data_IF_069644014350
#
_entry.id   IF_069644014350
#
_cell.length_a   1.000
_cell.length_b   1.000
_cell.length_c   1.000
_cell.angle_alpha   90.00
_cell.angle_beta   90.00
_cell.angle_gamma   90.00
#
_symmetry.space_group_name_H-M   'P 1'
#
loop_
_entity.id
_entity.type
_entity.pdbx_description
1 polymer ?
#
# COMPACT_ATOMS: atom_id res chain seq x y z
N UNK A 1 6.91 -24.79 1.52
CA UNK A 1 7.54 -24.52 0.21
C UNK A 1 7.91 -22.90 -0.87
N UNK A 2 8.39 -22.66 -1.23
CA UNK A 2 8.97 -21.08 -1.73
C UNK A 2 8.13 -21.01 -2.68
N UNK A 3 7.56 -20.32 -3.29
CA UNK A 3 6.78 -19.94 -4.56
C UNK A 3 7.82 -18.82 -5.18
N UNK A 4 8.02 -19.19 -7.00
CA UNK A 4 8.42 -18.55 -7.22
C UNK A 4 6.88 -17.83 -8.08
N UNK A 5 7.42 -16.62 -8.09
CA UNK A 5 6.72 -15.59 -9.32
C UNK A 5 7.52 -15.18 -10.15
N UNK A 6 6.58 -15.26 -11.61
CA UNK A 6 7.37 -14.91 -12.44
C UNK A 6 6.34 -14.07 -13.61
N UNK A 7 6.48 -12.69 -13.64
CA UNK A 7 6.42 -12.07 -15.17
C UNK A 7 6.60 -12.58 -16.58
N UNK A 8 5.85 -13.88 -17.21
CA UNK A 8 6.53 -14.08 -18.28
C UNK A 8 6.63 -13.08 -19.27
N UNK A 9 5.75 -12.00 -19.36
CA UNK A 9 5.62 -11.15 -20.27
C UNK A 9 7.03 -10.15 -19.75
N UNK A 10 7.11 -9.58 -18.67
CA UNK A 10 8.16 -8.77 -18.48
C UNK A 10 9.47 -9.48 -18.85
N UNK A 11 9.46 -10.97 -18.63
CA UNK A 11 10.62 -11.97 -18.99
C UNK A 11 10.73 -11.89 -20.54
N UNK A 12 9.77 -11.55 -21.41
CA UNK A 12 10.15 -11.67 -22.57
C UNK A 12 10.29 -10.16 -23.22
N UNK A 13 9.77 -9.12 -22.82
CA UNK A 13 10.15 -7.88 -22.74
C UNK A 13 11.64 -7.87 -22.57
N UNK A 14 12.24 -8.11 -21.74
CA UNK A 14 13.89 -8.15 -21.33
C UNK A 14 14.48 -9.15 -21.34
N UNK A 15 13.87 -9.90 -22.21
CA UNK A 15 14.93 -10.84 -23.64
C UNK A 15 15.15 -10.16 -24.40
N UNK A 16 13.85 -9.62 -25.15
CA UNK A 16 13.64 -8.98 -26.04
C UNK A 16 15.41 -7.50 -26.01
N UNK A 17 14.52 -6.76 -25.45
CA UNK A 17 15.50 -5.52 -25.18
C UNK A 17 16.76 -6.06 -25.23
N UNK A 18 17.38 -6.90 -24.46
CA UNK A 18 18.42 -7.30 -24.17
C UNK A 18 19.37 -8.07 -25.69
N UNK A 19 18.68 -8.74 -26.67
CA UNK A 19 18.50 -9.45 -27.73
C UNK A 19 19.10 -7.64 -28.61
N UNK A 20 18.21 -7.01 -28.50
CA UNK A 20 18.22 -5.97 -28.92
C UNK A 20 19.58 -5.21 -28.88
N UNK A 21 20.25 -4.66 -27.23
CA UNK A 21 21.46 -4.22 -27.18
C UNK A 21 22.75 -4.90 -27.44
N UNK A 22 22.78 -6.23 -27.26
CA UNK A 22 23.50 -7.74 -28.28
C UNK A 22 24.25 -7.19 -29.44
N UNK A 23 22.53 -7.10 -30.32
CA UNK A 23 22.90 -6.81 -31.65
C UNK A 23 23.33 -5.57 -32.45
N UNK A 24 23.01 -4.30 -30.88
CA UNK A 24 23.92 -3.03 -31.42
C UNK A 24 25.54 -3.24 -30.68
N UNK A 25 25.37 -4.03 -29.86
CA UNK A 25 27.11 -3.65 -29.23
C UNK A 25 27.74 -4.42 -30.08
N UNK A 26 27.09 -6.00 -30.97
CA UNK A 26 27.76 -6.49 -32.06
C UNK A 26 28.00 -5.38 -33.30
N UNK A 27 27.65 -5.24 -33.83
CA UNK A 27 27.89 -3.89 -34.90
C UNK A 27 28.49 -2.61 -34.71
N UNK A 28 28.44 -2.19 -33.24
CA UNK A 28 29.55 -1.16 -33.17
C UNK A 28 30.65 -1.57 -32.76
N UNK A 29 31.27 -3.10 -32.16
CA UNK A 29 32.48 -3.81 -32.11
C UNK A 29 33.18 -4.40 -33.26
N UNK A 30 32.10 -4.13 -34.58
CA UNK A 30 32.61 -4.70 -35.73
C UNK A 30 32.78 -3.55 -36.65
N UNK A 31 31.82 -2.38 -36.01
CA UNK A 31 32.32 -1.30 -36.72
C UNK A 31 33.70 -0.25 -36.62
N UNK A 32 34.03 -1.00 -35.19
CA UNK A 32 35.27 -0.27 -34.35
C UNK A 32 36.76 -1.06 -34.57
N UNK A 33 36.53 -2.14 -35.00
CA UNK A 33 37.51 -3.30 -35.48
C UNK A 33 38.78 -2.36 -35.93
N UNK A 34 37.75 -2.16 -37.27
CA UNK A 34 38.98 -1.56 -38.69
C UNK A 34 39.75 -0.26 -37.34
N UNK A 35 39.18 0.37 -37.37
CA UNK A 35 39.51 1.80 -37.26
C UNK A 35 40.35 1.43 -35.99
N UNK A 36 40.49 0.70 -35.08
CA UNK A 36 40.95 0.68 -33.57
C UNK A 36 42.44 -0.39 -34.16
N UNK A 37 42.30 -1.28 -34.68
CA UNK A 37 43.43 -1.97 -35.36
C UNK A 37 44.53 -1.42 -36.38
N UNK A 38 44.20 -0.19 -37.06
CA UNK A 38 45.05 0.25 -37.74
C UNK A 38 45.64 1.67 -37.53
N UNK A 39 45.46 1.90 -36.65
CA UNK A 39 46.66 3.03 -36.27
C UNK A 39 48.16 2.78 -36.26
N UNK A 40 47.79 4.33 -37.43
CA UNK A 40 49.36 4.65 -38.58
C UNK A 40 50.26 5.59 -37.14
N UNK A 41 51.46 5.26 -37.13
CA UNK A 41 52.32 6.15 -36.44
C UNK A 41 51.82 7.46 -36.97
N UNK A 42 51.92 8.32 -35.69
CA UNK A 42 52.11 10.47 -36.11
C UNK A 42 53.45 10.32 -36.40
N UNK A 43 54.27 9.85 -36.50
CA UNK A 43 55.84 9.90 -36.97
C UNK A 43 56.57 9.06 -37.43
N UNK A 44 57.87 9.03 -38.42
CA UNK A 44 58.31 7.96 -38.19
C UNK A 44 59.77 7.51 -37.16
N UNK A 45 59.40 8.12 -36.38
CA UNK A 45 60.39 7.96 -35.03
C UNK A 45 60.03 6.44 -34.60
N UNK A 46 60.77 5.95 -33.66
CA UNK A 46 60.88 4.41 -33.13
C UNK A 46 59.76 4.62 -31.82
N UNK A 47 59.87 5.34 -31.05
CA UNK A 47 58.74 5.58 -30.15
C UNK A 47 56.83 5.64 -30.88
N UNK A 48 56.84 6.76 -32.23
CA UNK A 48 55.58 6.95 -32.84
C UNK A 48 55.09 5.29 -33.52
N UNK A 49 56.05 4.28 -33.61
CA UNK A 49 56.16 2.86 -34.22
C UNK A 49 55.69 2.05 -33.17
N UNK A 50 56.16 1.99 -31.83
CA UNK A 50 55.87 1.45 -30.74
C UNK A 50 54.75 1.54 -30.08
N UNK A 51 54.31 3.48 -30.13
CA UNK A 51 53.30 4.07 -29.74
C UNK A 51 51.93 2.81 -30.65
N UNK A 52 51.96 3.15 -31.78
CA UNK A 52 50.90 2.39 -33.02
C UNK A 52 50.81 0.98 -32.68
N UNK A 53 52.09 0.33 -32.72
CA UNK A 53 51.61 -1.15 -32.52
C UNK A 53 51.38 -1.37 -30.75
N UNK A 54 51.05 -0.92 -30.10
CA UNK A 54 50.73 -0.70 -28.74
C UNK A 54 49.33 -0.57 -28.63
N UNK A 55 48.53 0.08 -29.53
CA UNK A 55 47.25 0.00 -29.30
C UNK A 55 46.66 -0.84 -30.21
N UNK A 56 47.59 -0.99 -31.21
CA UNK A 56 46.92 -2.13 -32.25
C UNK A 56 46.69 -3.54 -31.64
N UNK A 57 47.73 -4.16 -30.35
CA UNK A 57 47.99 -4.88 -29.89
C UNK A 57 47.33 -4.97 -28.65
N UNK A 58 46.59 -3.67 -28.09
CA UNK A 58 45.50 -3.27 -27.32
C UNK A 58 44.05 -3.81 -27.85
N UNK A 59 43.69 -3.11 -29.24
CA UNK A 59 42.82 -3.67 -29.73
C UNK A 59 42.09 -4.50 -30.42
N UNK A 60 43.14 -6.19 -30.48
CA UNK A 60 43.52 -7.24 -30.64
C UNK A 60 42.77 -7.57 -29.32
N UNK A 61 43.41 -7.43 -27.96
CA UNK A 61 43.12 -7.83 -26.69
C UNK A 61 41.49 -7.65 -26.23
N UNK A 62 41.11 -6.16 -26.95
CA UNK A 62 39.47 -5.81 -26.67
C UNK A 62 38.80 -6.60 -27.95
N UNK A 63 39.10 -7.24 -28.84
CA UNK A 63 38.16 -7.91 -29.69
C UNK A 63 38.26 -9.52 -29.34
N UNK A 64 39.11 -9.94 -28.50
CA UNK A 64 39.06 -11.19 -28.07
C UNK A 64 38.19 -11.05 -27.18
N UNK A 65 38.39 -10.08 -25.49
CA UNK A 65 37.68 -10.07 -24.85
C UNK A 65 36.21 -9.58 -25.20
N UNK A 66 36.14 -8.47 -25.97
CA UNK A 66 33.87 -8.46 -26.87
C UNK A 66 33.71 -9.83 -27.26
N UNK A 67 34.74 -10.45 -28.01
CA UNK A 67 34.01 -11.76 -28.07
C UNK A 67 33.58 -12.80 -27.57
N UNK A 68 34.17 -12.77 -26.56
CA UNK A 68 33.71 -13.53 -24.74
C UNK A 68 32.55 -13.26 -24.18
N UNK A 69 32.50 -11.89 -24.31
CA UNK A 69 31.20 -10.98 -23.80
C UNK A 69 29.87 -11.26 -24.52
N UNK A 70 30.22 -11.07 -25.86
CA UNK A 70 29.18 -11.37 -26.66
C UNK A 70 28.82 -12.86 -26.68
N UNK A 71 29.27 -13.99 -26.74
CA UNK A 71 29.11 -15.36 -26.24
C UNK A 71 28.43 -15.66 -24.65
N UNK A 72 28.74 -14.95 -23.69
CA UNK A 72 27.77 -15.12 -22.28
C UNK A 72 26.74 -14.22 -22.57
N UNK A 73 26.76 -13.12 -23.32
CA UNK A 73 25.24 -12.59 -23.42
C UNK A 73 24.11 -13.36 -23.86
N UNK A 74 24.48 -14.09 -25.33
CA UNK A 74 23.51 -14.88 -26.03
C UNK A 74 23.08 -16.28 -25.03
N UNK A 75 24.39 -16.57 -24.32
CA UNK A 75 23.98 -18.12 -23.56
C UNK A 75 22.99 -17.43 -22.08
N UNK A 76 23.62 -16.10 -22.00
CA UNK A 76 22.12 -15.50 -20.81
C UNK A 76 21.16 -15.49 -21.46
N UNK A 77 20.66 -14.58 -22.09
CA UNK A 77 19.76 -14.16 -23.01
C UNK A 77 18.78 -15.61 -23.18
N UNK A 78 19.39 -16.60 -23.96
CA UNK A 78 19.10 -17.90 -24.51
C UNK A 78 18.29 -19.07 -22.76
N UNK A 79 19.19 -18.48 -21.54
CA UNK A 79 19.07 -19.18 -20.90
C UNK A 79 17.60 -18.53 -19.94
N UNK A 80 17.00 -16.92 -20.24
CA UNK A 80 16.25 -16.28 -19.79
C UNK A 80 15.05 -16.51 -20.38
N UNK A 81 15.12 -16.74 -21.77
CA UNK A 81 14.25 -17.28 -23.07
C UNK A 81 13.59 -18.75 -22.61
N UNK A 82 14.60 -19.88 -22.53
CA UNK A 82 14.57 -20.63 -21.82
C UNK A 82 13.75 -20.92 -20.23
N UNK A 83 14.29 -20.20 -19.53
CA UNK A 83 13.07 -20.22 -18.35
C UNK A 83 12.13 -19.82 -18.17
N UNK A 84 12.06 -18.23 -19.00
CA UNK A 84 10.72 -17.81 -19.49
C UNK A 84 9.67 -19.03 -19.98
N UNK A 85 10.29 -19.68 -20.82
CA UNK A 85 9.03 -20.46 -21.70
C UNK A 85 9.29 -21.70 -20.42
N UNK A 86 9.63 -22.35 -19.79
CA UNK A 86 9.22 -23.24 -18.81
C UNK A 86 8.27 -22.63 -17.69
N UNK A 87 8.38 -21.28 -17.18
CA UNK A 87 7.73 -20.96 -15.97
C UNK A 87 6.39 -20.92 -16.75
N UNK A 88 5.85 -20.43 -17.80
CA UNK A 88 4.96 -20.11 -19.02
C UNK A 88 4.23 -21.85 -19.41
N UNK A 89 5.21 -23.08 -19.38
CA UNK A 89 4.62 -24.17 -19.21
C UNK A 89 3.89 -25.19 -18.04
N UNK A 90 4.39 -24.41 -17.32
CA UNK A 90 4.21 -24.85 -15.47
C UNK A 90 2.96 -24.10 -15.42
N UNK A 91 2.52 -22.79 -15.79
CA UNK A 91 1.70 -22.10 -15.26
C UNK A 91 0.38 -22.61 -16.27
N UNK A 92 0.39 -23.04 -17.65
CA UNK A 92 -0.37 -24.07 -18.45
C UNK A 92 -1.01 -25.04 -17.51
N UNK A 93 0.17 -25.56 -17.63
CA UNK A 93 0.00 -27.23 -16.68
C UNK A 93 -0.53 -27.41 -15.74
N UNK A 94 -0.63 -26.21 -14.55
CA UNK A 94 -1.04 -25.49 -13.46
C UNK A 94 -2.39 -25.46 -13.48
N UNK A 95 -2.70 -24.69 -14.42
CA UNK A 95 -4.04 -24.32 -14.91
C UNK A 95 -5.58 -24.88 -15.26
N UNK A 96 -4.78 -26.60 -16.36
CA UNK A 96 -5.32 -27.03 -16.57
C UNK A 96 -5.25 -28.70 -15.95
N UNK A 97 -4.79 -28.40 -14.71
CA UNK A 97 -5.01 -29.72 -13.51
C UNK A 97 -6.12 -28.66 -12.63
N UNK A 98 -6.58 -27.40 -12.39
CA UNK A 98 -6.76 -26.98 -12.00
C UNK A 98 -8.35 -26.44 -12.50
N UNK A 99 -8.29 -26.37 -13.56
CA UNK A 99 -9.75 -27.26 -14.68
C UNK A 99 -11.04 -28.21 -14.21
N UNK A 100 -10.09 -29.01 -13.97
CA UNK A 100 -10.25 -30.58 -13.66
C UNK A 100 -10.93 -30.71 -12.15
N UNK A 101 -10.97 -29.05 -11.54
CA UNK A 101 -12.20 -29.64 -9.96
C UNK A 101 -13.01 -28.08 -10.09
N UNK A 102 -13.96 -27.73 -10.47
CA UNK A 102 -15.07 -27.02 -10.78
C UNK A 102 -15.59 -26.99 -9.87
N UNK A 103 -15.01 -26.13 -8.42
CA UNK A 103 -15.77 -26.14 -7.47
C UNK A 103 -16.42 -25.12 -7.35
N UNK A 104 -17.82 -24.73 -6.29
CA UNK A 104 -18.68 -23.53 -6.66
C UNK A 104 -18.27 -22.92 -5.20
N UNK A 105 -17.52 -23.06 -4.34
CA UNK A 105 -16.84 -22.58 -2.94
C UNK A 105 -16.64 -21.57 -3.06
N UNK A 106 -17.25 -20.84 -1.76
CA UNK A 106 -17.01 -19.57 -1.67
C UNK A 106 -15.75 -19.36 -0.41
N UNK A 107 -14.50 -18.27 -0.86
CA UNK A 107 -13.34 -18.33 -0.01
C UNK A 107 -13.26 -16.92 0.08
N UNK A 108 -12.73 -16.77 1.70
CA UNK A 108 -12.29 -15.57 2.19
C UNK A 108 -10.89 -15.54 2.69
N UNK A 109 -9.87 -15.14 1.95
CA UNK A 109 -8.50 -15.26 1.66
C UNK A 109 -8.14 -13.81 2.47
N UNK A 110 -7.68 -14.24 3.71
CA UNK A 110 -7.48 -13.03 4.99
C UNK A 110 -5.96 -12.80 5.21
N UNK A 111 -5.66 -12.19 5.17
CA UNK A 111 -4.16 -11.49 5.27
C UNK A 111 -4.02 -10.64 6.49
N UNK A 112 -2.55 -10.95 7.33
CA UNK A 112 -2.43 -9.90 8.59
C UNK A 112 -2.26 -8.09 7.90
N UNK A 113 -2.15 -7.71 8.82
CA UNK A 113 -1.35 -6.47 9.36
C UNK A 113 0.32 -6.94 9.29
N UNK A 114 1.18 -5.47 9.41
CA UNK A 114 2.38 -5.55 9.81
C UNK A 114 2.65 -6.34 10.82
N UNK A 115 3.99 -7.56 11.23
CA UNK A 115 3.63 -8.75 11.91
C UNK A 115 2.69 -9.53 12.48
N UNK A 116 1.97 -9.50 11.44
CA UNK A 116 0.95 -11.15 11.79
C UNK A 116 0.67 -11.69 10.23
N UNK A 117 2.28 -12.34 9.83
CA UNK A 117 2.39 -13.31 8.40
C UNK A 117 1.31 -14.79 8.23
N UNK A 118 0.43 -14.92 9.85
CA UNK A 118 -0.10 -15.51 9.42
C UNK A 118 -1.56 -15.21 10.72
N UNK A 119 -2.99 -14.75 9.67
CA UNK A 119 -3.87 -14.49 10.93
C UNK A 119 -4.33 -15.82 11.57
N UNK A 120 -4.24 -15.76 12.69
CA UNK A 120 -5.01 -17.17 13.89
C UNK A 120 -6.40 -16.64 13.79
N UNK A 121 -7.24 -17.46 14.22
CA UNK A 121 -8.80 -17.98 14.06
C UNK A 121 -8.94 -16.71 14.48
N UNK A 122 -8.80 -16.18 16.10
CA UNK A 122 -9.37 -15.18 16.32
C UNK A 122 -9.85 -13.80 15.56
N UNK A 123 -8.66 -13.59 15.29
CA UNK A 123 -8.30 -12.63 14.13
C UNK A 123 -9.17 -12.65 12.98
N UNK A 124 -9.62 -13.95 12.55
CA UNK A 124 -10.16 -14.21 11.45
C UNK A 124 -11.66 -14.08 11.42
N UNK A 125 -12.16 -14.76 12.33
CA UNK A 125 -13.64 -14.90 13.27
C UNK A 125 -13.98 -13.73 13.53
N UNK A 126 -13.10 -12.58 13.89
CA UNK A 126 -13.79 -11.05 14.63
C UNK A 126 -13.68 -10.41 12.72
N UNK A 127 -12.87 -11.01 12.20
CA UNK A 127 -13.17 -9.95 10.71
C UNK A 127 -13.91 -10.31 10.23
N UNK A 128 -14.44 -12.13 9.85
CA UNK A 128 -16.18 -12.42 9.24
C UNK A 128 -16.99 -11.46 10.28
N UNK A 129 -17.24 -11.42 11.65
CA UNK A 129 -18.16 -11.24 11.80
C UNK A 129 -18.71 -10.24 11.99
N UNK A 130 -17.53 -9.04 11.64
CA UNK A 130 -17.70 -7.33 11.70
C UNK A 130 -17.81 -7.07 9.98
N UNK A 131 -17.01 -7.20 9.43
CA UNK A 131 -17.05 -6.74 7.69
C UNK A 131 -17.67 -8.38 6.56
N UNK A 132 -17.52 -9.17 6.83
CA UNK A 132 -18.20 -9.83 5.98
C UNK A 132 -18.81 -10.38 6.19
N UNK A 133 -20.11 -10.93 7.31
CA UNK A 133 -21.19 -11.61 7.51
C UNK A 133 -22.40 -11.16 6.79
N UNK A 134 -22.36 -10.20 6.57
CA UNK A 134 -23.53 -9.52 5.72
C UNK A 134 -23.64 -9.65 4.49
N UNK A 135 -22.11 -9.25 4.24
CA UNK A 135 -22.07 -9.19 2.80
C UNK A 135 -21.61 -10.47 1.66
N UNK A 136 -20.66 -11.35 2.97
CA UNK A 136 -20.12 -12.80 1.79
C UNK A 136 -20.54 -13.61 2.74
N UNK A 137 -22.13 -14.14 3.30
CA UNK A 137 -22.34 -15.60 4.01
C UNK A 137 -21.83 -16.39 3.36
N UNK A 138 -21.35 -17.37 4.19
CA UNK A 138 -20.87 -18.82 3.69
C UNK A 138 -19.66 -18.75 3.82
N UNK A 139 -18.91 -17.66 3.20
CA UNK A 139 -17.35 -18.30 2.78
C UNK A 139 -16.76 -18.71 3.68
N UNK A 140 -15.55 -19.97 3.43
CA UNK A 140 -14.75 -20.47 4.04
C UNK A 140 -13.45 -19.85 4.51
N UNK A 141 -13.16 -19.55 5.62
CA UNK A 141 -11.84 -18.61 6.27
C UNK A 141 -10.68 -19.25 5.12
N UNK A 142 -9.61 -18.41 4.65
CA UNK A 142 -8.97 -18.71 4.55
C UNK A 142 -7.85 -17.88 5.20
N UNK A 143 -6.57 -18.72 6.06
CA UNK A 143 -5.55 -17.87 6.79
C UNK A 143 -3.93 -17.70 5.75
N UNK A 144 -4.16 -16.58 4.70
CA UNK A 144 -3.27 -16.76 3.49
C UNK A 144 -2.12 -16.19 4.49
N UNK A 145 -0.74 -16.85 4.28
CA UNK A 145 0.50 -16.56 4.82
C UNK A 145 1.04 -15.25 3.78
N UNK A 146 1.58 -14.32 4.69
CA UNK A 146 2.18 -13.02 3.92
C UNK A 146 3.72 -12.79 4.79
N UNK A 147 4.41 -12.29 4.07
CA UNK A 147 5.50 -11.96 5.05
C UNK A 147 5.27 -11.05 6.12
N UNK A 148 4.43 -9.70 5.61
CA UNK A 148 4.43 -8.54 6.54
C UNK A 148 5.19 -8.24 7.42
N UNK A 149 6.49 -8.02 7.03
CA UNK A 149 7.75 -7.60 7.40
C UNK A 149 7.62 -5.92 6.98
N UNK A 150 8.47 -5.24 8.22
CA UNK A 150 8.99 -4.10 7.94
C UNK A 150 10.16 -3.70 8.89
N UNK A 151 11.18 -3.77 8.13
CA UNK A 151 12.87 -3.69 8.79
C UNK A 151 12.24 -2.24 9.14
N UNK A 152 13.13 -1.43 10.19
CA UNK A 152 13.49 -2.21 11.42
C UNK A 152 12.47 -2.64 12.31
N UNK A 153 11.49 -2.27 12.10
CA UNK A 153 10.01 -2.47 13.10
C UNK A 153 10.06 -3.73 13.66
N UNK A 154 9.59 -4.68 12.34
CA UNK A 154 9.50 -6.12 12.70
C UNK A 154 10.86 -6.92 13.45
N UNK A 155 11.99 -6.57 13.15
CA UNK A 155 13.31 -6.89 14.01
C UNK A 155 14.35 -6.86 12.74
N UNK A 156 15.37 -6.63 13.24
CA UNK A 156 16.66 -6.30 12.48
C UNK A 156 17.29 -7.42 11.58
N UNK A 157 16.53 -8.42 11.50
CA UNK A 157 16.93 -9.58 10.34
C UNK A 157 15.13 -9.40 9.50
N UNK A 158 14.26 -8.63 9.37
CA UNK A 158 13.36 -8.92 8.67
C UNK A 158 13.49 -8.01 7.27
N UNK A 159 12.61 -8.25 6.71
CA UNK A 159 12.87 -7.58 4.94
C UNK A 159 11.97 -6.25 5.36
N UNK A 160 12.46 -4.99 4.70
CA UNK A 160 12.29 -4.65 4.06
C UNK A 160 10.93 -3.94 3.71
N UNK A 161 10.06 -3.31 4.38
CA UNK A 161 8.37 -3.09 4.09
C UNK A 161 7.97 -3.00 2.30
N UNK A 162 8.94 -2.58 1.32
CA UNK A 162 9.02 -2.76 -0.25
C UNK A 162 9.09 -4.38 -0.68
N UNK A 163 9.77 -4.99 0.25
CA UNK A 163 10.49 -6.34 -0.21
C UNK A 163 9.20 -7.26 0.47
N UNK A 164 8.60 -6.98 1.06
CA UNK A 164 7.60 -7.66 2.02
C UNK A 164 6.36 -7.82 0.98
N UNK A 165 5.80 -6.56 0.95
CA UNK A 165 4.50 -6.16 0.05
C UNK A 165 5.21 -6.74 -1.46
N UNK A 166 5.70 -6.73 -1.84
CA UNK A 166 5.98 -7.53 -3.32
C UNK A 166 5.95 -9.28 -3.19
N UNK A 167 6.66 -9.88 -2.15
CA UNK A 167 6.52 -10.74 -1.68
C UNK A 167 4.70 -11.34 -1.57
N UNK A 168 4.46 -10.62 -0.65
CA UNK A 168 2.93 -11.10 -0.48
C UNK A 168 2.09 -10.91 -1.63
N UNK A 169 2.66 -9.21 -2.87
CA UNK A 169 1.63 -9.53 -3.96
C UNK A 169 1.39 -11.11 -4.70
N UNK A 170 3.30 -11.79 -4.59
CA UNK A 170 2.69 -12.48 -5.36
C UNK A 170 1.97 -13.67 -5.04
N UNK A 171 2.29 -14.17 -3.51
CA UNK A 171 1.50 -15.09 -2.79
C UNK A 171 0.01 -14.44 -2.95
N UNK A 172 -0.68 -13.60 -3.08
CA UNK A 172 -1.80 -13.45 -2.96
C UNK A 172 -2.40 -13.43 -4.83
N UNK A 173 -1.05 -12.95 -5.20
CA UNK A 173 -1.92 -12.86 -7.28
C UNK A 173 -2.33 -14.50 -7.31
N UNK A 174 -0.95 -15.86 -6.22
CA UNK A 174 -1.11 -16.71 -7.00
C UNK A 174 -2.02 -17.12 -6.27
N UNK A 175 -2.62 -17.48 -5.52
CA UNK A 175 -4.15 -17.44 -4.47
C UNK A 175 -5.39 -17.34 -5.10
N UNK A 176 -5.26 -15.92 -6.17
CA UNK A 176 -6.55 -15.34 -6.35
C UNK A 176 -6.93 -15.82 -7.61
N UNK A 177 -5.92 -16.59 -8.54
CA UNK A 177 -5.52 -17.15 -9.91
C UNK A 177 -6.20 -18.30 -9.51
N UNK A 178 -5.64 -19.19 -8.59
CA UNK A 178 -5.46 -20.79 -8.47
C UNK A 178 -7.05 -21.03 -8.02
N UNK A 179 -7.77 -20.09 -7.36
CA UNK A 179 -8.86 -20.11 -6.95
C UNK A 179 -10.29 -19.78 -7.86
N UNK A 180 -9.87 -18.70 -8.50
CA UNK A 180 -10.64 -18.18 -9.64
C UNK A 180 -11.25 -19.62 -10.53
N UNK A 181 -9.57 -20.00 -11.35
CA UNK A 181 -9.60 -20.90 -12.11
C UNK A 181 -10.03 -21.90 -12.08
N UNK A 182 -10.48 -22.47 -10.55
CA UNK A 182 -11.24 -23.07 -9.83
C UNK A 182 -12.89 -23.09 -10.27
N UNK A 183 -13.62 -21.71 -10.48
CA UNK A 183 -14.42 -21.31 -10.64
C UNK A 183 -15.05 -21.10 -9.15
N UNK A 184 -13.78 -20.99 -7.82
CA UNK A 184 -14.41 -20.76 -6.86
C UNK A 184 -14.60 -19.12 -6.42
N UNK A 185 -15.32 -18.43 -6.43
CA UNK A 185 -15.87 -16.82 -5.71
C UNK A 185 -14.98 -16.56 -4.29
N UNK A 186 -14.16 -15.83 -4.41
CA UNK A 186 -12.77 -15.09 -3.55
C UNK A 186 -13.02 -13.61 -2.88
N UNK A 187 -13.38 -13.58 -1.75
CA UNK A 187 -13.35 -12.60 -1.55
C UNK A 187 -11.95 -12.06 -0.47
N UNK A 188 -10.91 -11.23 -0.83
CA UNK A 188 -9.36 -11.10 -0.73
C UNK A 188 -9.56 -9.74 0.72
N UNK A 189 -9.10 -10.27 1.86
CA UNK A 189 -8.98 -9.12 2.54
C UNK A 189 -8.25 -8.75 3.03
N UNK A 190 -7.40 -7.28 2.75
CA UNK A 190 -6.17 -7.34 3.17
C UNK A 190 -6.56 -6.20 4.82
N UNK A 191 -5.06 -6.29 5.28
CA UNK A 191 -5.31 -4.91 6.54
C UNK A 191 -4.20 -4.38 6.81
N UNK A 192 -3.94 -3.15 6.97
CA UNK A 192 -2.76 -2.24 6.74
C UNK A 192 -1.60 -2.71 5.61
N UNK A 193 -0.89 -3.55 6.02
CA UNK A 193 0.12 -3.64 5.07
C UNK A 193 0.00 -4.27 3.71
N UNK A 194 -0.95 -5.48 3.94
CA UNK A 194 -2.09 -6.23 3.52
C UNK A 194 -3.18 -5.57 2.41
N UNK A 195 -3.48 -4.37 2.60
CA UNK A 195 -4.45 -3.82 2.07
C UNK A 195 -3.63 -3.00 1.14
N UNK A 196 -1.76 -2.51 1.16
CA UNK A 196 -1.28 -2.08 0.15
C UNK A 196 -0.88 -2.93 -0.79
N UNK A 197 -1.10 -4.92 -0.25
CA UNK A 197 -0.73 -5.61 -1.25
C UNK A 197 -1.49 -5.84 -2.10
N UNK A 198 -2.98 -5.69 -1.75
CA UNK A 198 -4.85 -5.75 -2.33
C UNK A 198 -4.59 -4.51 -3.50
N UNK A 199 -4.41 -3.52 -3.22
CA UNK A 199 -3.86 -2.25 -3.28
C UNK A 199 -3.04 -2.16 -4.99
N UNK A 200 -1.82 -3.42 -4.71
CA UNK A 200 -1.01 -3.59 -5.50
C UNK A 200 -1.14 -4.17 -6.70
N UNK A 201 -2.26 -5.84 -6.25
CA UNK A 201 -3.13 -6.66 -7.09
C UNK A 201 -3.91 -6.37 -7.81
N UNK A 202 -4.73 -5.25 -7.42
CA UNK A 202 -5.63 -4.35 -7.73
C UNK A 202 -5.57 -3.50 -8.82
N UNK A 203 -4.22 -3.09 -9.15
CA UNK A 203 -3.14 -2.04 -10.09
C UNK A 203 -2.83 -3.19 -11.12
N UNK A 204 -2.37 -4.19 -11.03
CA UNK A 204 -1.40 -5.76 -11.73
C UNK A 204 -2.60 -5.73 -12.52
N UNK A 205 -4.20 -6.48 -11.74
CA UNK A 205 -4.89 -6.95 -12.67
C UNK A 205 -5.70 -6.04 -13.62
N UNK A 206 -5.96 -4.72 -13.09
CA UNK A 206 -6.24 -3.56 -14.20
C UNK A 206 -5.34 -3.26 -15.20
N UNK A 207 -4.29 -3.62 -15.46
CA UNK A 207 -3.62 -3.56 -16.63
C UNK A 207 -3.28 -5.00 -17.24
N UNK A 208 -3.89 -5.81 -17.15
CA UNK A 208 -3.99 -6.81 -17.98
C UNK A 208 -5.19 -7.20 -18.81
N UNK A 209 -4.42 -7.63 -19.97
CA UNK A 209 -5.76 -8.03 -21.12
C UNK A 209 -6.79 -8.32 -20.33
N UNK A 210 -7.95 -7.82 -20.69
CA UNK A 210 -9.55 -8.20 -20.19
C UNK A 210 -9.65 -9.96 -20.01
N UNK A 211 -8.88 -10.69 -20.81
CA UNK A 211 -9.02 -12.14 -21.28
C UNK A 211 -8.41 -12.84 -19.82
N UNK A 212 -7.27 -12.37 -19.25
CA UNK A 212 -6.34 -12.63 -18.52
C UNK A 212 -6.84 -12.61 -17.32
N UNK A 213 -7.80 -11.46 -16.90
CA UNK A 213 -8.24 -11.26 -15.59
C UNK A 213 -9.33 -12.32 -14.87
N UNK A 214 -9.15 -12.37 -13.56
CA UNK A 214 -10.68 -13.32 -13.02
C UNK A 214 -11.89 -12.43 -13.34
N UNK A 215 -12.86 -13.41 -13.11
CA UNK A 215 -14.75 -12.68 -13.60
C UNK A 215 -14.67 -11.85 -12.44
N UNK A 216 -15.24 -10.63 -13.09
CA UNK A 216 -15.47 -9.89 -12.05
C UNK A 216 -16.84 -10.64 -10.93
N UNK A 217 -17.90 -11.80 -11.41
CA UNK A 217 -18.35 -12.30 -10.37
C UNK A 217 -17.66 -12.88 -9.46
N UNK A 218 -16.36 -13.36 -9.86
CA UNK A 218 -15.66 -14.58 -8.72
C UNK A 218 -14.45 -13.67 -7.70
N UNK A 219 -14.54 -12.52 -8.09
CA UNK A 219 -13.50 -11.91 -7.32
C UNK A 219 -13.85 -10.16 -6.64
N UNK A 220 -13.40 -10.15 -5.27
CA UNK A 220 -14.09 -9.09 -4.46
C UNK A 220 -12.76 -8.74 -3.71
N UNK A 221 -13.38 -7.60 -2.83
CA UNK A 221 -12.22 -6.96 -2.18
C UNK A 221 -12.51 -6.49 -0.55
N UNK A 222 -11.78 -6.55 0.20
CA UNK A 222 -12.17 -5.81 1.38
C UNK A 222 -10.91 -5.30 1.68
N UNK A 223 -11.09 -4.01 1.83
CA UNK A 223 -9.46 -3.45 2.67
C UNK A 223 -9.80 -2.23 3.74
N UNK A 224 -9.22 -2.98 4.91
CA UNK A 224 -9.30 -2.30 6.42
C UNK A 224 -8.28 -1.24 6.47
N UNK A 225 -8.44 -0.40 7.17
CA UNK A 225 -7.46 0.04 7.51
C UNK A 225 -5.94 1.07 6.75
N UNK A 226 -6.37 1.14 5.34
CA UNK A 226 -5.55 1.04 4.15
C UNK A 226 -4.53 2.11 4.02
N UNK A 227 -3.64 1.86 3.78
CA UNK A 227 -2.39 2.92 3.30
C UNK A 227 -3.06 3.18 2.02
N UNK A 228 -3.29 2.95 0.82
CA UNK A 228 -3.23 3.51 -0.32
C UNK A 228 -4.79 3.63 -0.60
N UNK A 229 -5.50 4.19 0.52
CA UNK A 229 -6.88 4.93 0.38
C UNK A 229 -6.68 6.18 -0.89
N UNK A 230 -7.22 6.15 -1.59
CA UNK A 230 -7.38 7.02 -2.31
C UNK A 230 -7.92 8.62 -1.83
N UNK A 231 -8.41 8.06 -0.85
CA UNK A 231 -9.60 9.44 0.54
C UNK A 231 -8.63 10.10 1.15
N UNK A 232 -7.30 9.32 1.47
CA UNK A 232 -6.79 10.40 2.77
C UNK A 232 -5.44 9.45 3.11
N UNK A 233 -5.30 7.81 2.84
CA UNK A 233 -4.15 7.11 3.27
C UNK A 233 -2.41 7.37 2.86
N UNK A 234 -2.05 7.20 3.67
CA UNK A 234 -0.40 7.90 3.93
C UNK A 234 0.63 7.65 3.11
N UNK A 235 -0.04 6.79 2.27
CA UNK A 235 0.77 6.03 1.01
C UNK A 235 0.47 6.51 -0.45
N UNK A 236 -0.83 7.65 0.08
CA UNK A 236 -1.03 8.76 -1.26
C UNK A 236 -0.47 9.58 -1.14
N UNK A 237 0.36 10.34 -0.14
CA UNK A 237 1.17 11.12 -0.03
C UNK A 237 2.74 10.99 0.30
N UNK A 238 3.59 11.84 -0.41
CA UNK A 238 4.66 11.73 -0.65
C UNK A 238 5.77 11.58 0.76
N UNK A 239 5.97 10.11 1.31
CA UNK A 239 6.38 9.86 2.54
C UNK A 239 7.93 9.44 1.86
N UNK A 240 9.32 10.22 2.31
CA UNK A 240 10.31 9.68 2.30
C UNK A 240 10.83 8.54 2.49
N UNK A 241 11.44 7.32 1.68
CA UNK A 241 11.41 6.05 1.87
C UNK A 241 10.44 4.92 1.45
N UNK A 242 9.29 5.50 1.05
CA UNK A 242 8.23 4.92 0.68
C UNK A 242 7.85 5.53 -1.25
N UNK A 243 8.38 6.57 -1.62
CA UNK A 243 8.04 6.73 -2.95
C UNK A 243 7.69 5.86 -4.10
N UNK A 244 7.89 4.92 -4.02
CA UNK A 244 7.61 3.63 -4.91
C UNK A 244 6.10 2.69 -4.58
N UNK A 245 5.50 2.94 -3.35
CA UNK A 245 4.29 2.65 -2.73
C UNK A 245 3.36 3.91 -2.42
N UNK A 246 3.76 5.11 -3.31
CA UNK A 246 2.65 6.31 -3.26
C UNK A 246 1.75 6.38 -4.38
N UNK A 247 1.27 5.34 -4.49
CA UNK A 247 -0.05 5.19 -5.41
C UNK A 247 -1.89 5.20 -4.75
N UNK A 248 -2.82 5.33 -5.69
CA UNK A 248 -3.61 5.39 -5.19
C UNK A 248 -4.44 3.83 -5.21
N UNK A 249 -5.02 3.38 -4.39
CA UNK A 249 -6.00 1.97 -4.57
C UNK A 249 -6.90 2.91 -5.77
N UNK A 250 -7.12 1.61 -6.90
CA UNK A 250 -8.00 2.27 -8.19
C UNK A 250 -9.34 1.91 -7.63
N UNK A 251 -9.65 3.38 -8.30
CA UNK A 251 -10.98 3.94 -8.57
C UNK A 251 -11.85 2.94 -9.52
N UNK A 252 -11.46 2.41 -10.57
CA UNK A 252 -11.91 2.36 -11.73
C UNK A 252 -11.80 0.47 -12.11
N UNK A 253 -11.88 -0.14 -10.62
CA UNK A 253 -11.82 -1.56 -10.81
C UNK A 253 -13.48 -2.31 -11.01
N UNK A 254 -13.42 -3.35 -11.96
CA UNK A 254 -14.26 -4.12 -12.00
C UNK A 254 -14.93 -4.79 -11.49
N UNK A 255 -14.00 -5.29 -9.78
CA UNK A 255 -13.98 -5.81 -8.83
C UNK A 255 -14.76 -5.47 -7.90
N UNK A 256 -16.19 -5.89 -7.38
CA UNK A 256 -16.67 -4.63 -5.73
C UNK A 256 -15.20 -4.50 -4.62
N UNK A 257 -15.36 -3.48 -4.43
CA UNK A 257 -14.09 -3.21 -3.50
C UNK A 257 -15.02 -2.42 -2.10
N UNK A 258 -15.06 -2.83 -0.52
CA UNK A 258 -15.60 -2.36 0.23
C UNK A 258 -13.63 -1.24 1.23
N UNK A 259 -13.57 -0.67 1.12
CA UNK A 259 -12.66 0.21 1.74
C UNK A 259 -13.15 0.71 3.41
N UNK A 260 -12.45 -0.31 4.34
CA UNK A 260 -13.06 0.73 6.10
C UNK A 260 -12.09 1.40 6.49
N UNK A 261 -12.41 2.61 6.78
CA UNK A 261 -11.39 3.55 7.42
C UNK A 261 -11.96 4.03 8.65
N UNK A 262 -11.43 4.32 10.01
CA UNK A 262 -11.43 4.73 10.86
C UNK A 262 -11.32 6.37 11.00
N UNK A 263 -11.96 7.19 10.91
CA UNK A 263 -11.40 8.43 11.21
C UNK A 263 -10.61 8.86 12.74
N UNK A 264 -9.55 9.53 11.95
CA UNK A 264 -7.93 9.80 12.51
C UNK A 264 -6.91 8.66 12.49
N UNK A 265 -7.28 7.63 12.08
CA UNK A 265 -6.28 6.62 11.45
C UNK A 265 -5.22 6.49 11.09
N UNK A 266 -3.67 7.14 11.29
CA UNK A 266 -2.92 7.58 10.94
C UNK A 266 -2.36 6.96 9.62
N UNK A 267 -2.74 5.81 9.40
CA UNK A 267 -2.64 5.16 7.95
C UNK A 267 -3.30 5.35 6.75
N UNK A 268 -4.82 5.19 7.35
CA UNK A 268 -5.52 5.12 6.23
C UNK A 268 -6.37 6.58 6.03
N UNK A 269 -6.46 7.56 7.20
CA UNK A 269 -7.07 8.33 7.29
C UNK A 269 -6.23 9.68 7.61
N UNK A 270 -4.96 10.05 6.80
CA UNK A 270 -3.71 10.81 7.02
C UNK A 270 -3.99 12.03 7.02
N UNK A 271 -4.06 13.12 7.04
CA UNK A 271 -3.80 14.32 7.25
C UNK A 271 -3.71 14.75 6.07
N UNK A 272 -4.60 15.49 4.67
CA UNK A 272 -4.15 16.37 3.75
C UNK A 272 -2.84 17.64 3.81
N UNK A 273 -3.44 17.76 5.03
CA UNK A 273 -2.41 19.30 5.11
C UNK A 273 -1.25 18.80 6.39
N UNK A 274 -0.53 17.83 6.41
CA UNK A 274 1.12 17.43 7.20
C UNK A 274 1.85 18.85 8.10
N UNK A 275 1.56 19.77 7.50
CA UNK A 275 2.43 21.19 7.90
C UNK A 275 0.84 21.68 8.97
N UNK A 276 -0.56 21.02 9.17
CA UNK A 276 -1.37 21.71 10.20
C UNK A 276 -0.82 21.16 11.62
N UNK A 277 -0.11 21.26 12.11
CA UNK A 277 0.66 20.23 13.23
C UNK A 277 -0.98 19.63 14.39
N UNK A 278 -1.58 20.59 14.89
CA UNK A 278 -3.13 19.75 15.49
C UNK A 278 -3.24 18.24 14.54
N UNK A 279 -3.71 18.00 13.80
CA UNK A 279 -4.00 17.35 12.72
C UNK A 279 -2.81 16.39 13.10
N UNK A 280 -1.98 16.56 12.32
CA UNK A 280 -0.68 15.57 12.64
C UNK A 280 -0.30 14.75 13.54
N UNK A 281 -0.34 15.78 14.80
CA UNK A 281 -0.01 15.36 16.61
C UNK A 281 -1.53 14.28 16.51
N UNK A 282 -2.40 14.98 16.21
CA UNK A 282 -4.11 14.15 16.33
C UNK A 282 -3.91 12.46 15.75
N UNK A 283 -3.48 12.54 14.37
CA UNK A 283 -3.16 11.15 13.78
C UNK A 283 -2.02 10.23 14.62
N UNK A 284 -1.07 11.00 14.69
CA UNK A 284 0.09 10.20 15.63
C UNK A 284 -0.66 9.61 17.04
N UNK A 285 -1.18 10.32 17.72
CA UNK A 285 -2.00 9.65 18.88
C UNK A 285 -3.44 8.72 18.63
N UNK A 286 -3.81 9.33 17.11
CA UNK A 286 -4.93 7.94 16.66
C UNK A 286 -4.01 6.45 16.47
N UNK A 287 -2.71 6.44 15.76
CA UNK A 287 -1.50 5.60 15.43
C UNK A 287 -1.61 4.78 16.65
N UNK A 288 -1.68 5.39 17.63
CA UNK A 288 -1.69 4.34 19.25
C UNK A 288 -2.87 3.34 19.60
N UNK A 289 -4.23 3.93 19.23
CA UNK A 289 -5.34 3.39 19.57
C UNK A 289 -6.26 3.32 18.86
N UNK A 290 -6.39 3.66 18.00
CA UNK A 290 -7.15 3.51 16.28
C UNK A 290 -6.96 1.96 15.25
N UNK A 291 -5.30 2.42 14.68
CA UNK A 291 -5.12 1.85 13.72
C UNK A 291 -5.17 0.22 13.97
N UNK A 292 -4.65 -0.30 14.89
CA UNK A 292 -4.47 -1.85 15.55
C UNK A 292 -5.74 -2.43 15.87
N UNK A 293 -6.74 -1.43 16.41
CA UNK A 293 -8.31 -2.09 16.19
C UNK A 293 -9.05 -2.51 15.32
N UNK A 294 -8.79 -1.95 14.11
CA UNK A 294 -9.05 -2.14 13.05
C UNK A 294 -9.59 -3.48 13.09
N UNK A 295 -8.75 -4.59 13.18
CA UNK A 295 -9.42 -5.89 12.85
C UNK A 295 -10.48 -6.65 13.95
N UNK A 296 -10.62 -5.64 15.06
CA UNK A 296 -11.05 -6.04 16.05
C UNK A 296 -12.42 -5.51 16.33
N UNK A 297 -13.01 -4.86 15.70
CA UNK A 297 -14.31 -3.66 16.30
C UNK A 297 -15.47 -4.61 15.90
N UNK A 298 -16.03 -4.58 16.89
CA UNK A 298 -17.68 -5.39 16.81
C UNK A 298 -18.42 -4.64 15.52
N UNK A 299 -18.92 -5.61 14.94
CA UNK A 299 -20.24 -5.27 14.26
C UNK A 299 -21.19 -4.47 14.05
N UNK A 300 -21.39 -4.36 15.28
CA UNK A 300 -22.14 -2.65 15.86
C UNK A 300 -21.44 -1.60 15.48
N UNK A 301 -20.23 -1.64 15.64
CA UNK A 301 -18.83 -0.47 15.42
C UNK A 301 -19.28 0.01 14.11
N UNK A 302 -19.17 -0.99 13.22
CA UNK A 302 -18.70 -1.09 11.81
C UNK A 302 -20.16 -0.63 10.86
N UNK A 303 -21.33 -1.02 11.56
CA UNK A 303 -23.15 -0.67 11.28
C UNK A 303 -23.01 0.67 11.46
N UNK A 304 -22.23 1.90 12.49
CA UNK A 304 -22.35 3.58 11.93
C UNK A 304 -21.62 3.62 11.07
N UNK A 305 -21.09 3.06 10.25
CA UNK A 305 -20.11 3.41 9.44
C UNK A 305 -21.16 4.39 8.16
N UNK A 306 -20.28 5.60 8.04
CA UNK A 306 -21.14 6.78 6.26
C UNK A 306 -20.37 5.96 5.80
N UNK A 307 -21.73 5.38 4.93
CA UNK A 307 -21.22 5.00 3.14
C UNK A 307 -21.00 5.81 2.59
N UNK A 308 -20.11 5.76 1.35
CA UNK A 308 -20.28 6.52 0.36
C UNK A 308 -19.57 5.78 -1.32
N UNK A 309 -20.44 6.19 -2.21
CA UNK A 309 -19.87 5.15 -3.37
C UNK A 309 -19.20 5.51 -4.57
N UNK A 310 -18.39 4.99 -5.16
CA UNK A 310 -18.02 5.31 -6.42
C UNK A 310 -17.74 4.73 -7.34
N UNK A 311 -18.53 4.29 -8.36
CA UNK A 311 -18.37 3.12 -8.78
C UNK A 311 -18.15 2.15 -8.54
N UNK A 312 -17.33 0.95 -8.57
CA UNK A 312 -18.09 -0.56 -7.24
C UNK A 312 -17.32 -0.39 -6.60
N UNK A 313 -16.34 0.88 -5.71
CA UNK A 313 -16.18 1.05 -4.60
C UNK A 313 -16.95 1.34 -3.68
N UNK A 314 -17.03 0.75 -2.07
CA UNK A 314 -17.70 0.98 -1.10
C UNK A 314 -16.67 1.91 -0.26
N UNK A 315 -16.68 2.91 -0.14
CA UNK A 315 -16.07 3.07 1.30
C UNK A 315 -17.13 3.43 2.83
N UNK A 316 -16.43 3.28 3.65
CA UNK A 316 -16.79 2.91 4.95
C UNK A 316 -16.56 3.78 5.55
N UNK A 317 -16.67 5.31 6.27
CA UNK A 317 -16.02 6.02 7.37
C UNK A 317 -17.04 5.69 8.46
N UNK A 318 -15.88 5.46 9.36
CA UNK A 318 -16.28 5.06 11.13
C UNK A 318 -15.75 6.33 11.53
N UNK A 319 -16.84 7.38 12.28
CA UNK A 319 -16.49 8.41 13.30
C UNK A 319 -16.02 8.25 14.27
N UNK A 320 -15.10 9.00 15.32
CA UNK A 320 -14.61 8.46 16.13
C UNK A 320 -15.10 8.91 17.74
N UNK A 321 -15.60 8.72 18.32
CA UNK A 321 -16.46 9.83 19.70
C UNK A 321 -15.14 10.56 20.09
N UNK A 322 -13.93 10.10 20.59
CA UNK A 322 -13.19 10.73 21.08
C UNK A 322 -11.73 11.39 20.53
N UNK A 323 -11.51 12.70 20.76
CA UNK A 323 -10.36 13.25 19.71
C UNK A 323 -9.06 12.46 20.16
N UNK A 324 -8.60 11.64 19.72
CA UNK A 324 -7.07 11.38 19.68
C UNK A 324 -5.91 11.84 20.91
N UNK A 325 -5.68 13.37 19.78
CA UNK A 325 -5.22 14.36 20.71
C UNK A 325 -5.42 14.72 22.19
N UNK A 326 -6.39 14.12 23.10
CA UNK A 326 -7.06 14.24 24.05
C UNK A 326 -6.56 12.82 25.19
N UNK A 327 -6.29 12.03 24.31
CA UNK A 327 -6.08 10.57 25.08
C UNK A 327 -5.11 10.86 25.98
N UNK A 328 -3.64 10.90 25.90
CA UNK A 328 -2.68 11.68 26.91
C UNK A 328 -3.81 12.42 28.11
N UNK A 329 -4.36 13.50 28.02
CA UNK A 329 -5.14 13.95 29.30
C UNK A 329 -5.69 12.93 29.88
N UNK A 330 -6.61 11.98 29.02
CA UNK A 330 -7.87 11.10 29.74
C UNK A 330 -7.29 9.95 30.30
N UNK A 331 -5.66 9.81 30.31
CA UNK A 331 -4.97 9.32 31.04
C UNK A 331 -4.74 9.43 32.47
N UNK A 332 -5.36 10.83 32.90
CA UNK A 332 -4.99 11.54 34.24
C UNK A 332 -6.18 11.10 34.98
N UNK A 333 -6.30 10.33 35.92
CA UNK A 333 -7.26 9.67 36.95
C UNK A 333 -8.30 11.16 37.20
N UNK A 334 -9.22 11.00 37.77
CA UNK A 334 -10.40 11.55 37.93
C UNK A 334 -10.43 12.82 37.51
N UNK A 335 -10.02 13.59 36.66
CA UNK A 335 -9.70 15.05 36.18
C UNK A 335 -9.77 14.54 34.71
N UNK A 336 -9.03 13.70 34.20
CA UNK A 336 -8.74 13.15 32.87
C UNK A 336 -9.63 13.49 31.74
N UNK A 337 -11.14 13.02 32.10
CA UNK A 337 -11.83 12.86 30.94
C UNK A 337 -12.54 14.02 30.99
N UNK A 338 -13.09 14.70 32.41
CA UNK A 338 -13.86 16.08 32.80
C UNK A 338 -12.95 17.18 31.63
N UNK A 339 -11.70 16.98 32.03
CA UNK A 339 -11.06 18.14 31.31
C UNK A 339 -10.88 17.71 29.49
N UNK A 340 -10.74 16.50 29.03
CA UNK A 340 -10.88 16.05 27.84
C UNK A 340 -11.90 16.35 26.78
N UNK A 341 -13.39 16.14 27.74
CA UNK A 341 -14.48 16.55 27.28
C UNK A 341 -15.10 17.94 27.38
N UNK A 342 -14.21 18.94 27.86
CA UNK A 342 -14.49 20.17 27.84
C UNK A 342 -13.56 20.57 26.71
N UNK A 343 -12.69 20.17 26.88
CA UNK A 343 -11.19 21.12 25.32
C UNK A 343 -11.93 19.85 23.75
N UNK A 344 -12.07 19.31 23.90
CA UNK A 344 -12.93 18.29 22.86
C UNK A 344 -13.86 19.10 21.69
N UNK A 345 -15.08 19.95 22.09
CA UNK A 345 -15.68 21.01 20.56
C UNK A 345 -14.71 22.05 20.40
N UNK A 346 -13.40 22.58 20.99
CA UNK A 346 -12.58 23.45 20.70
C UNK A 346 -12.04 22.82 19.36
N UNK A 347 -11.30 22.11 19.82
CA UNK A 347 -10.02 21.23 19.59
C UNK A 347 -10.17 20.41 18.20
N UNK A 348 -11.69 19.97 18.05
CA UNK A 348 -12.09 18.64 17.14
C UNK A 348 -11.92 19.68 15.95
N UNK A 349 -13.03 21.11 15.66
CA UNK A 349 -12.92 21.65 14.55
C UNK A 349 -11.54 22.25 13.94
N UNK A 350 -10.63 22.26 15.00
CA UNK A 350 -9.28 23.08 14.17
C UNK A 350 -8.63 21.81 14.13
N UNK A 351 -8.60 20.46 14.53
CA UNK A 351 -8.35 19.34 13.82
C UNK A 351 -8.66 18.39 12.50
N UNK A 352 -10.11 18.91 12.35
CA UNK A 352 -10.88 18.58 11.04
C UNK A 352 -10.20 19.44 10.35
N UNK A 353 -9.48 20.60 10.50
CA UNK A 353 -9.09 21.81 8.89
C UNK A 353 -8.14 20.71 8.14
N UNK A 354 -7.44 19.92 9.11
CA UNK A 354 -6.32 19.25 8.19
C UNK A 354 -6.13 18.75 7.11
N UNK A 355 -7.67 17.80 7.62
CA UNK A 355 -8.21 16.76 6.59
C UNK A 355 -9.27 17.34 5.77
N UNK A 356 -9.43 18.94 5.75
CA UNK A 356 -10.27 19.48 4.58
C UNK A 356 -9.73 19.55 3.11
N UNK A 357 -10.20 19.18 1.94
CA UNK A 357 -11.68 19.06 1.75
C UNK A 357 -12.41 18.14 2.49
N UNK A 358 -11.47 16.75 2.67
CA UNK A 358 -11.57 15.52 3.28
C UNK A 358 -12.82 14.64 2.73
N UNK A 359 -12.56 13.23 2.77
CA UNK A 359 -13.95 12.58 2.47
C UNK A 359 -15.50 12.72 2.24
N UNK A 360 -15.94 14.05 2.76
CA UNK A 360 -17.05 14.08 2.27
C UNK A 360 -17.77 15.63 2.16
N UNK A 361 -17.40 15.89 0.85
CA UNK A 361 -18.20 17.67 0.64
C UNK A 361 -19.07 18.34 0.89
N UNK A 362 -19.94 17.11 1.02
CA UNK A 362 -21.47 18.13 1.72
C UNK A 362 -22.28 17.55 2.49
N UNK A 363 -21.39 17.33 3.60
CA UNK A 363 -21.38 16.62 4.80
C UNK A 363 -20.50 17.71 5.89
N UNK A 364 -19.75 18.69 5.23
CA UNK A 364 -18.91 19.84 6.36
C UNK A 364 -19.98 21.02 6.29
N UNK A 365 -19.80 20.78 7.97
CA UNK A 365 -20.67 22.51 7.95
C UNK A 365 -20.04 23.82 8.03
N UNK A 366 -18.82 23.40 7.34
CA UNK A 366 -17.90 24.56 7.24
C UNK A 366 -18.09 25.53 5.88
N UNK A 367 -19.38 25.95 5.80
CA UNK A 367 -19.78 27.52 5.54
C UNK A 367 -19.08 28.46 6.89
N UNK A 368 -18.08 29.01 6.56
CA UNK A 368 -17.20 30.06 7.52
C UNK A 368 -18.07 30.96 8.51
N UNK A 369 -19.66 30.51 8.21
CA UNK A 369 -20.58 31.06 8.39
C UNK A 369 -21.18 30.70 9.71
N UNK A 370 -20.58 29.57 9.76
CA UNK A 370 -21.08 28.64 11.40
C UNK A 370 -20.21 28.34 12.08
N UNK A 371 -19.03 29.18 12.42
CA UNK A 371 -18.33 29.09 13.36
C UNK A 371 -18.58 30.23 13.95
N UNK A 372 -18.56 31.48 13.38
CA UNK A 372 -19.41 32.71 14.28
C UNK A 372 -20.42 32.59 14.81
N UNK A 373 -21.37 31.56 14.83
CA UNK A 373 -22.58 31.15 15.55
C UNK A 373 -22.22 29.91 16.42
N UNK A 374 -21.75 29.44 16.49
CA UNK A 374 -21.87 27.99 17.28
C UNK A 374 -20.96 28.24 18.72
N UNK A 375 -19.49 29.15 18.12
CA UNK A 375 -18.60 28.91 18.98
C UNK A 375 -19.29 30.00 20.23
N UNK A 376 -19.85 31.07 19.75
CA UNK A 376 -20.40 31.89 20.29
C UNK A 376 -21.75 31.50 21.98
N UNK A 377 -22.26 30.55 21.49
CA UNK A 377 -23.47 29.59 22.27
C UNK A 377 -23.24 28.88 22.63
N UNK A 378 -21.58 28.18 22.44
CA UNK A 378 -21.46 26.65 23.51
C UNK A 378 -20.63 27.26 24.52
N UNK A 379 -20.21 28.73 24.09
CA UNK A 379 -19.28 29.10 25.53
C UNK A 379 -20.15 29.51 26.85
N UNK A 380 -21.80 30.07 26.05
CA UNK A 380 -22.40 31.02 26.97
C UNK A 380 -23.04 29.68 27.87
N UNK A 381 -23.78 28.69 26.75
CA UNK A 381 -24.68 27.80 28.05
C UNK A 381 -23.90 26.86 28.92
N UNK A 382 -22.79 26.38 29.04
CA UNK A 382 -22.76 25.13 29.62
C UNK A 382 -21.82 25.71 30.90
N UNK A 383 -21.13 26.91 31.43
CA UNK A 383 -21.24 26.95 32.60
C UNK A 383 -22.12 27.42 33.93
N UNK A 384 -23.68 27.78 33.07
CA UNK A 384 -24.65 27.54 34.10
C UNK A 384 -25.32 26.58 34.49
N UNK A 385 -24.64 25.33 34.00
CA UNK A 385 -26.02 24.17 34.63
C UNK A 385 -24.56 23.45 35.67
N UNK A 386 -23.22 23.46 35.72
CA UNK A 386 -22.61 22.80 36.67
C UNK A 386 -22.14 23.83 37.87
N UNK A 387 -23.29 23.69 38.77
CA UNK A 387 -22.85 24.69 40.05
C UNK A 387 -21.95 24.99 40.28
N UNK A 388 -20.54 26.30 40.01
CA UNK A 388 -20.48 26.67 41.28
C UNK A 388 -20.67 27.78 42.03
N UNK A 389 -20.43 27.47 43.13
CA UNK A 389 -20.78 28.30 44.02
C UNK A 389 -20.50 29.98 43.44
N UNK A 390 -21.28 30.87 43.87
CA UNK A 390 -21.27 32.47 43.66
C UNK A 390 -19.98 32.88 44.21
N UNK A 391 -18.75 33.71 43.74
CA UNK A 391 -17.93 33.86 44.46
C UNK A 391 -18.29 35.44 45.05
N UNK A 392 -18.25 35.34 46.16
CA UNK A 392 -18.81 36.74 46.94
C UNK A 392 -17.91 37.64 46.69
N UNK A 393 -17.97 38.86 46.08
CA UNK A 393 -16.88 40.17 45.44
C UNK A 393 -16.96 40.73 47.09
N UNK A 394 -16.26 40.76 47.91
CA UNK A 394 -16.07 41.59 48.38
C UNK A 394 -14.68 42.85 48.16
N UNK A 395 -14.50 43.65 47.44
CA UNK A 395 -13.45 44.20 46.98
C UNK A 395 -13.48 45.19 48.13
N UNK A 396 -12.29 45.67 49.13
CA UNK A 396 -11.68 46.52 49.42
C UNK A 396 -10.04 46.59 49.34
N UNK A 397 -9.44 47.49 48.45
CA UNK A 397 -8.22 47.97 47.87
C UNK A 397 -7.04 47.75 49.32
N UNK A 398 -5.97 47.83 48.65
CA UNK A 398 -4.39 48.51 48.99
C UNK A 398 -3.36 47.31 48.47
N UNK A 399 -2.79 47.12 47.63
CA UNK A 399 -1.65 48.60 47.61
C UNK A 399 0.05 47.41 48.19
N UNK A 400 0.49 46.57 46.99
CA UNK A 400 1.82 46.67 46.59
C UNK A 400 1.72 45.41 45.74
#
# INVERSE_FOLDING_TARGET
MTFVITDVDAMATAADELQGIGASLEATNAAAAAPMSSVLPPATDSVSARAAALLGAQAQQYQTLSAQAELFHNQFVQTLITAKNAYAEAEASNAAALQSSAGSNKIALIMGGTGNPSPNLNYMTSIEQAYLAQNYPGYTLVSLHTPEEFWPVTGLGSQTFGRSVYTGFATLNNAIMTETAAGNRVVVVGYSQSATIASLEMRYLQALPAALRPDADLLNFVLLANPNNPMGGILTHFIPGFGSFRFPTPLTTPYLTSIFTLQYDAIADFPLHPLWLPSSVNALFGYLNLHSTMPYLSAAQVATAIEHQIGNLTFYFMPTAQLPLLDPLRMLPILGNPLADLLQPFLKPIVDLGYAPGLLPGLNPLSVAGYVGQGATAGVANPLVAGLPPLVVNGTVSGF
#
